data_IF_751689525409
#
_entry.id   IF_751689525409
#
_cell.length_a   1.000
_cell.length_b   1.000
_cell.length_c   1.000
_cell.angle_alpha   90.00
_cell.angle_beta   90.00
_cell.angle_gamma   90.00
#
_symmetry.space_group_name_H-M   'P 1'
#
loop_
_entity.id
_entity.type
_entity.pdbx_description
1 polymer ?
#
# COMPACT_ATOMS: atom_id res chain seq x y z
N UNK A 1 -17.97 -27.96 -23.18
CA UNK A 1 -18.05 -26.29 -22.77
C UNK A 1 -19.26 -25.77 -22.98
N UNK A 2 -19.84 -25.06 -22.58
CA UNK A 2 -20.88 -24.01 -22.51
C UNK A 2 -20.39 -23.02 -23.76
N UNK A 3 -21.31 -22.77 -23.93
CA UNK A 3 -21.11 -21.30 -25.48
C UNK A 3 -20.99 -19.84 -24.42
N UNK A 4 -20.19 -19.71 -24.08
CA UNK A 4 -20.44 -18.49 -23.37
C UNK A 4 -20.59 -16.81 -24.80
N UNK A 5 -22.24 -16.34 -24.91
CA UNK A 5 -21.95 -15.75 -25.44
C UNK A 5 -21.18 -14.47 -25.49
N UNK A 6 -20.83 -14.07 -24.54
CA UNK A 6 -20.22 -12.63 -23.83
C UNK A 6 -19.00 -12.85 -23.46
N UNK A 7 -18.81 -14.06 -24.27
CA UNK A 7 -16.42 -14.19 -23.78
C UNK A 7 -16.04 -13.05 -24.52
N UNK A 8 -16.28 -12.38 -25.41
CA UNK A 8 -16.06 -11.07 -26.06
C UNK A 8 -15.68 -10.06 -25.44
N UNK A 9 -16.98 -10.05 -23.79
CA UNK A 9 -16.85 -8.78 -23.26
C UNK A 9 -15.68 -8.95 -22.32
N UNK A 10 -14.87 -10.02 -22.16
CA UNK A 10 -13.08 -10.10 -21.53
C UNK A 10 -12.66 -9.38 -22.08
N UNK A 11 -12.08 -8.75 -23.49
CA UNK A 11 -11.37 -8.41 -24.12
C UNK A 11 -11.34 -6.92 -23.68
N UNK A 12 -10.95 -5.88 -22.70
CA UNK A 12 -11.26 -4.67 -22.44
C UNK A 12 -10.59 -3.93 -23.91
N UNK A 13 -9.87 -4.61 -24.27
CA UNK A 13 -8.91 -3.62 -25.45
C UNK A 13 -9.40 -3.66 -27.31
N UNK A 14 -11.14 -4.60 -27.33
CA UNK A 14 -11.56 -4.23 -28.33
C UNK A 14 -12.58 -3.27 -28.21
N UNK A 15 -12.20 -2.34 -29.47
CA UNK A 15 -13.46 -1.60 -29.54
C UNK A 15 -14.14 -1.59 -30.07
N UNK A 16 -15.27 -2.89 -29.65
CA UNK A 16 -16.80 -3.27 -29.70
C UNK A 16 -16.91 -3.10 -27.36
N UNK A 17 -16.16 -3.46 -27.12
CA UNK A 17 -16.49 -3.56 -25.76
C UNK A 17 -16.13 -2.15 -25.38
N UNK A 18 -15.33 -1.09 -25.70
CA UNK A 18 -15.11 0.25 -25.30
C UNK A 18 -16.47 0.67 -26.24
N UNK A 19 -17.31 0.16 -27.13
CA UNK A 19 -18.15 0.98 -27.87
C UNK A 19 -19.54 0.83 -26.74
N UNK A 20 -19.12 -0.29 -26.18
CA UNK A 20 -20.35 -0.93 -25.44
C UNK A 20 -20.20 -0.05 -24.60
N UNK A 21 -19.30 -0.02 -23.75
CA UNK A 21 -18.98 0.70 -22.35
C UNK A 21 -19.43 2.42 -22.15
N UNK A 22 -19.43 2.80 -23.43
CA UNK A 22 -19.25 4.58 -23.67
C UNK A 22 -21.06 4.43 -24.04
N UNK A 23 -21.88 3.58 -25.01
CA UNK A 23 -22.80 3.87 -24.78
C UNK A 23 -23.77 3.41 -23.59
N UNK A 24 -23.71 2.64 -23.17
CA UNK A 24 -24.50 2.19 -21.53
C UNK A 24 -23.79 3.23 -20.72
N UNK A 25 -22.84 4.16 -20.72
CA UNK A 25 -22.51 4.99 -20.08
C UNK A 25 -22.92 6.39 -19.93
N UNK A 26 -23.85 6.53 -21.73
CA UNK A 26 -24.71 7.98 -21.83
C UNK A 26 -25.17 7.04 -21.55
N UNK A 27 -26.31 6.21 -22.15
CA UNK A 27 -27.76 5.84 -21.82
C UNK A 27 -28.07 6.67 -19.79
N UNK A 28 -27.17 5.77 -19.08
CA UNK A 28 -27.37 5.82 -17.58
C UNK A 28 -27.02 7.62 -17.53
N UNK A 29 -26.10 8.01 -17.95
CA UNK A 29 -25.73 9.39 -17.20
C UNK A 29 -27.27 10.34 -17.87
N UNK A 30 -27.93 9.75 -19.00
CA UNK A 30 -29.49 10.60 -19.44
C UNK A 30 -30.24 9.85 -18.84
N UNK A 31 -30.29 8.46 -17.88
CA UNK A 31 -31.38 8.14 -17.75
C UNK A 31 -31.23 9.28 -16.22
N UNK A 32 -30.21 8.93 -15.19
CA UNK A 32 -30.35 9.74 -14.34
C UNK A 32 -30.25 11.49 -14.22
N UNK A 33 -30.48 11.71 -15.43
CA UNK A 33 -30.17 13.09 -15.86
C UNK A 33 -29.42 14.15 -15.20
N UNK A 34 -30.13 15.28 -14.21
CA UNK A 34 -29.62 16.23 -13.36
C UNK A 34 -30.03 15.85 -12.05
N UNK A 35 -30.44 14.13 -11.53
CA UNK A 35 -30.35 13.78 -9.99
C UNK A 35 -29.07 14.21 -9.30
N UNK A 36 -28.18 13.28 -10.21
CA UNK A 36 -26.95 13.68 -9.48
C UNK A 36 -26.72 14.74 -8.79
N UNK A 37 -26.57 15.97 -9.91
CA UNK A 37 -26.31 17.26 -9.44
C UNK A 37 -27.26 17.63 -8.05
N UNK A 38 -28.59 17.61 -7.93
CA UNK A 38 -29.10 17.79 -7.13
C UNK A 38 -29.17 17.24 -5.44
N UNK A 39 -27.98 16.31 -5.31
CA UNK A 39 -27.24 15.95 -4.41
C UNK A 39 -26.12 15.99 -4.16
N UNK A 40 -25.54 16.38 -5.06
CA UNK A 40 -23.62 16.97 -5.47
C UNK A 40 -23.36 17.78 -4.01
N UNK A 41 -23.93 18.80 -3.60
CA UNK A 41 -23.87 19.78 -2.46
C UNK A 41 -23.78 18.70 -1.14
N UNK A 42 -24.91 18.18 -1.25
CA UNK A 42 -25.15 17.27 0.24
C UNK A 42 -23.80 16.15 0.06
N UNK A 43 -23.57 15.44 -0.73
CA UNK A 43 -22.45 14.52 -0.70
C UNK A 43 -21.38 15.36 -0.48
N UNK A 44 -20.76 16.48 -1.44
CA UNK A 44 -19.63 17.35 -0.68
C UNK A 44 -19.65 17.40 0.50
N UNK A 45 -20.50 17.70 1.47
CA UNK A 45 -20.45 18.22 2.81
C UNK A 45 -19.92 17.14 3.67
N UNK A 46 -20.00 16.07 3.22
CA UNK A 46 -19.38 14.63 3.98
C UNK A 46 -18.64 14.49 3.56
N UNK A 47 -18.33 14.47 2.46
CA UNK A 47 -17.05 14.06 1.14
C UNK A 47 -15.44 15.41 1.64
N UNK A 48 -15.70 16.58 1.79
CA UNK A 48 -14.84 17.47 2.41
C UNK A 48 -14.31 17.19 4.07
N UNK A 49 -15.05 16.37 4.49
CA UNK A 49 -14.48 16.11 6.15
C UNK A 49 -13.62 15.25 6.07
N UNK A 50 -12.37 15.60 6.01
CA UNK A 50 -10.46 15.03 7.09
C UNK A 50 -11.36 13.48 7.13
N UNK A 51 -10.75 12.27 6.57
CA UNK A 51 -10.45 10.87 7.47
C UNK A 51 -9.28 10.41 7.97
N UNK A 52 -9.01 10.40 8.87
CA UNK A 52 -8.10 9.11 9.05
C UNK A 52 -7.90 7.62 8.68
N UNK A 53 -6.89 7.04 8.06
CA UNK A 53 -7.16 6.22 7.43
C UNK A 53 -5.73 5.12 7.78
N UNK A 54 -5.22 5.76 8.29
CA UNK A 54 -3.86 4.92 9.35
C UNK A 54 -2.95 5.82 9.86
N UNK A 55 -2.27 5.04 11.38
CA UNK A 55 -1.60 5.91 12.12
C UNK A 55 -0.56 5.11 12.79
N UNK A 56 0.37 5.46 12.80
CA UNK A 56 1.73 5.10 13.20
C UNK A 56 2.11 5.54 14.66
N UNK A 57 1.91 5.17 15.89
CA UNK A 57 2.32 5.87 17.11
C UNK A 57 4.17 5.39 17.01
N UNK A 58 4.62 6.76 17.82
CA UNK A 58 6.07 5.96 18.05
C UNK A 58 6.81 7.67 19.23
N UNK A 59 7.76 7.09 19.12
CA UNK A 59 8.28 8.16 20.41
C UNK A 59 8.40 9.57 20.27
N UNK A 60 8.44 10.05 19.22
CA UNK A 60 8.35 11.33 18.48
C UNK A 60 7.11 11.62 18.52
N UNK A 61 5.73 11.31 18.51
CA UNK A 61 4.51 11.41 18.40
C UNK A 61 3.53 10.80 17.25
N UNK A 62 2.39 10.96 16.45
CA UNK A 62 2.10 9.92 16.26
C UNK A 62 1.50 10.20 14.27
N UNK A 63 2.26 9.55 13.50
CA UNK A 63 2.36 9.72 12.22
C UNK A 63 0.83 9.49 11.36
N UNK A 64 0.27 10.08 11.08
CA UNK A 64 -1.32 10.20 10.38
C UNK A 64 -1.54 10.31 8.94
N UNK A 65 -1.80 9.40 7.84
CA UNK A 65 -2.21 9.28 6.91
C UNK A 65 -3.31 9.81 6.71
N UNK A 66 -4.04 10.75 6.09
CA UNK A 66 -5.21 11.72 6.07
C UNK A 66 -5.60 11.29 4.08
N UNK A 67 -7.18 11.01 4.22
CA UNK A 67 -7.73 11.74 3.32
C UNK A 67 -8.58 13.39 3.41
N UNK A 68 -7.94 13.92 2.42
CA UNK A 68 -8.45 15.64 2.51
C UNK A 68 -8.83 15.59 1.15
N UNK A 69 -10.07 16.49 0.60
CA UNK A 69 -10.42 17.06 0.07
C UNK A 69 -9.49 17.00 -1.49
N UNK A 70 -7.84 17.58 -0.97
CA UNK A 70 -7.09 17.51 -2.40
C UNK A 70 -6.05 16.68 -2.62
N UNK A 71 -6.49 15.60 -1.80
CA UNK A 71 -5.06 14.27 -1.98
C UNK A 71 -5.57 13.83 -0.49
N UNK A 72 -4.36 12.63 -0.09
CA UNK A 72 -3.71 12.55 0.81
C UNK A 72 -2.76 12.86 1.43
N UNK A 73 -2.27 13.18 2.50
CA UNK A 73 -1.48 13.63 3.27
C UNK A 73 -1.17 12.67 4.61
N UNK A 74 0.23 12.87 4.64
CA UNK A 74 1.21 12.44 5.79
C UNK A 74 1.44 13.31 6.66
N UNK A 75 0.87 12.86 8.08
CA UNK A 75 1.17 14.04 8.95
C UNK A 75 2.16 13.52 10.10
N UNK A 76 2.78 14.27 10.95
CA UNK A 76 2.69 14.10 12.42
C UNK A 76 2.73 15.09 13.21
N UNK A 77 1.93 14.16 14.36
CA UNK A 77 1.19 14.98 15.50
C UNK A 77 2.11 14.74 16.49
N UNK A 78 2.85 15.89 16.82
CA UNK A 78 4.09 15.95 18.29
C UNK A 78 3.09 15.98 19.57
N UNK A 79 3.57 15.35 20.65
CA UNK A 79 3.11 15.24 21.75
C UNK A 79 2.85 16.51 22.43
N UNK A 80 3.11 17.84 22.23
CA UNK A 80 2.44 18.78 22.45
C UNK A 80 1.45 19.47 21.90
N UNK A 81 0.96 18.76 20.86
CA UNK A 81 -0.04 19.00 20.24
C UNK A 81 0.18 19.87 18.64
N UNK A 82 1.88 20.41 18.27
CA UNK A 82 1.84 20.80 16.92
C UNK A 82 1.77 19.58 16.00
N UNK A 83 0.71 19.97 14.88
CA UNK A 83 0.57 19.37 13.27
C UNK A 83 1.28 19.54 12.59
N UNK A 84 2.51 18.60 12.12
CA UNK A 84 3.46 18.92 10.76
C UNK A 84 3.20 17.80 9.54
N UNK A 85 2.85 18.69 8.45
CA UNK A 85 2.92 17.71 6.91
C UNK A 85 3.99 17.86 6.96
N UNK A 86 4.28 16.13 6.20
CA UNK A 86 5.80 16.09 5.94
C UNK A 86 5.22 15.06 3.90
N UNK A 87 4.02 14.81 3.81
CA UNK A 87 3.92 14.49 2.68
C UNK A 87 2.70 14.47 2.11
N UNK A 88 2.58 15.19 0.61
CA UNK A 88 0.86 14.88 0.02
C UNK A 88 1.06 14.61 -1.30
N UNK A 89 0.28 13.93 -1.68
CA UNK A 89 0.28 12.81 -2.71
C UNK A 89 -0.31 13.92 -3.87
N UNK A 90 -0.22 15.14 -3.86
CA UNK A 90 0.14 15.87 -4.30
C UNK A 90 1.40 16.23 -5.40
N UNK A 91 2.53 16.02 -4.69
CA UNK A 91 3.73 15.99 -4.88
C UNK A 91 4.04 15.09 -5.40
N UNK A 92 3.55 13.49 -5.57
CA UNK A 92 3.99 12.45 -5.67
C UNK A 92 3.94 11.96 -7.40
N UNK A 93 2.95 12.18 -8.07
CA UNK A 93 2.42 12.51 -9.22
C UNK A 93 0.77 12.79 -9.37
N UNK A 94 0.80 12.38 -10.72
CA UNK A 94 -0.81 12.14 -11.09
C UNK A 94 -1.95 11.53 -10.77
N UNK A 95 -2.56 11.88 -9.72
CA UNK A 95 -3.90 11.11 -9.39
C UNK A 95 -3.07 10.34 -8.19
N UNK A 96 -2.17 10.61 -7.63
CA UNK A 96 -1.38 9.81 -6.27
C UNK A 96 -2.50 9.45 -5.65
N UNK A 97 -2.23 8.11 -4.85
CA UNK A 97 -2.88 7.68 -3.62
C UNK A 97 -2.19 7.09 -3.09
N UNK A 98 -1.92 8.00 -1.34
CA UNK A 98 -0.81 7.11 -0.40
C UNK A 98 -2.12 6.22 0.08
N UNK A 99 -1.47 4.51 0.04
CA UNK A 99 -2.20 3.55 0.53
C UNK A 99 -2.07 3.64 2.23
N UNK A 100 -0.62 3.96 2.64
CA UNK A 100 -0.11 2.97 3.59
C UNK A 100 0.93 3.69 4.33
N UNK A 101 1.28 4.03 5.76
CA UNK A 101 2.58 4.33 6.13
C UNK A 101 3.11 3.64 7.40
N UNK A 102 4.56 3.86 7.57
CA UNK A 102 5.08 2.94 8.27
C UNK A 102 6.78 3.10 8.88
N UNK A 103 6.30 3.82 10.15
CA UNK A 103 7.38 4.61 10.93
C UNK A 103 8.38 3.85 11.94
N UNK A 104 9.34 4.30 11.49
CA UNK A 104 10.32 3.72 12.64
C UNK A 104 9.87 3.86 14.62
N UNK A 105 10.36 2.58 15.43
CA UNK A 105 9.97 3.08 16.76
C UNK A 105 9.91 4.97 17.17
N UNK A 106 11.44 5.43 17.04
CA UNK A 106 11.82 6.40 17.80
C UNK A 106 10.87 7.44 16.58
N UNK A 107 10.36 6.85 15.54
CA UNK A 107 9.83 8.14 14.48
C UNK A 107 11.04 8.75 14.13
N UNK A 108 12.33 8.72 13.56
CA UNK A 108 12.91 9.28 12.96
C UNK A 108 12.74 9.11 11.36
N UNK A 109 11.94 7.44 11.36
CA UNK A 109 12.28 7.33 9.64
C UNK A 109 10.42 7.30 8.96
N UNK A 110 9.87 7.70 8.26
CA UNK A 110 9.01 7.18 7.78
C UNK A 110 9.14 6.87 6.10
N UNK A 111 8.42 5.44 6.43
CA UNK A 111 8.14 5.24 5.15
C UNK A 111 6.16 5.65 4.63
N UNK A 112 6.18 5.64 3.07
CA UNK A 112 4.58 5.70 3.02
C UNK A 112 4.98 5.03 1.74
N UNK A 113 3.69 4.35 1.35
CA UNK A 113 3.32 3.52 0.36
C UNK A 113 2.08 4.16 -0.83
N UNK A 114 2.72 4.28 -2.26
CA UNK A 114 1.89 5.23 -3.10
C UNK A 114 1.69 4.84 -4.19
N UNK A 115 0.81 4.60 -5.06
CA UNK A 115 0.32 4.57 -6.71
C UNK A 115 0.14 5.64 -7.40
N UNK A 116 0.54 5.41 -8.16
CA UNK A 116 -0.13 6.65 -9.29
C UNK A 116 -1.63 5.49 -10.36
N UNK A 117 -2.67 6.49 -10.04
CA UNK A 117 -3.90 6.23 -10.80
C UNK A 117 -4.80 4.75 -10.28
N UNK A 118 -4.25 4.67 -9.19
CA UNK A 118 -4.88 3.01 -8.91
C UNK A 118 -4.55 2.00 -9.78
N UNK A 119 -2.94 2.02 -9.90
CA UNK A 119 -2.07 1.14 -10.14
C UNK A 119 -1.60 -0.11 -8.96
N UNK A 120 -2.17 -1.13 -9.10
CA UNK A 120 -1.64 -2.38 -8.19
C UNK A 120 -0.21 -2.46 -7.84
N UNK A 121 0.38 -2.07 -8.64
CA UNK A 121 2.22 -1.82 -7.86
C UNK A 121 2.18 -0.16 -7.93
N UNK A 122 2.80 -0.41 -6.92
CA UNK A 122 3.34 1.23 -6.15
C UNK A 122 4.79 1.48 -5.73
N UNK A 123 5.22 2.59 -5.25
CA UNK A 123 6.19 2.25 -4.70
C UNK A 123 6.32 2.97 -3.02
N UNK A 124 7.16 2.40 -2.44
CA UNK A 124 7.42 2.34 -0.93
C UNK A 124 8.57 3.71 -1.42
N UNK A 125 8.19 5.14 -0.51
CA UNK A 125 9.02 5.67 -0.43
C UNK A 125 9.76 5.93 0.83
N UNK A 126 10.33 5.82 1.12
CA UNK A 126 11.36 6.21 3.27
C UNK A 126 11.97 7.56 3.26
N UNK A 127 11.44 8.41 4.06
CA UNK A 127 12.44 9.72 4.58
C UNK A 127 12.77 9.79 5.46
N UNK A 128 13.60 10.45 5.89
CA UNK A 128 14.13 10.83 7.09
C UNK A 128 13.33 12.16 7.59
N UNK A 129 13.16 11.73 8.48
CA UNK A 129 11.34 12.59 9.03
C UNK A 129 11.59 14.65 9.88
N UNK A 130 13.11 14.68 9.77
CA UNK A 130 13.64 16.07 10.20
C UNK A 130 13.54 16.61 8.77
N UNK A 131 14.29 16.58 7.76
CA UNK A 131 14.47 17.00 6.83
C UNK A 131 13.77 16.87 5.91
N UNK A 132 13.25 15.72 5.23
CA UNK A 132 12.65 15.33 4.61
C UNK A 132 13.35 14.90 3.55
N UNK A 133 13.80 14.26 3.87
CA UNK A 133 14.81 13.97 2.58
C UNK A 133 14.85 11.69 2.19
N UNK A 134 14.68 12.01 1.14
CA UNK A 134 14.54 10.59 0.75
C UNK A 134 16.01 9.32 0.48
N UNK A 135 15.37 8.69 1.59
CA UNK A 135 16.74 7.87 2.10
C UNK A 135 16.93 6.06 0.96
N UNK A 136 15.68 5.82 0.59
CA UNK A 136 14.92 5.05 0.19
C UNK A 136 14.04 4.66 -0.63
N UNK A 137 13.60 4.18 -1.65
CA UNK A 137 12.67 3.91 -2.68
C UNK A 137 12.47 2.71 -3.42
N UNK A 138 11.23 1.66 -3.13
CA UNK A 138 11.11 0.79 -2.92
C UNK A 138 9.85 0.27 -4.77
N UNK A 139 10.58 -0.37 -5.90
CA UNK A 139 8.81 -0.47 -6.65
C UNK A 139 8.64 -1.54 -6.92
N UNK A 140 7.08 -2.31 -6.84
CA UNK A 140 6.20 -2.98 -6.95
C UNK A 140 4.88 -2.88 -5.64
N UNK A 141 4.74 -4.52 -5.62
CA UNK A 141 4.08 -4.70 -4.60
C UNK A 141 4.54 -4.94 -3.38
N UNK A 142 4.62 -3.28 -2.40
CA UNK A 142 6.13 -4.12 -1.37
C UNK A 142 4.98 -3.48 0.49
N UNK A 143 5.19 -4.40 1.38
CA UNK A 143 4.06 -3.82 2.29
C UNK A 143 4.68 -4.75 3.78
N UNK A 144 4.60 -4.30 4.66
CA UNK A 144 4.44 -4.95 6.18
C UNK A 144 6.02 -4.04 6.51
N UNK A 145 6.23 -3.04 6.16
CA UNK A 145 7.23 -2.31 6.85
C UNK A 145 7.55 -2.51 8.23
N UNK A 146 8.67 -3.35 8.62
CA UNK A 146 9.29 -3.33 10.41
C UNK A 146 10.80 -2.79 10.14
N UNK A 147 11.04 -1.72 11.13
CA UNK A 147 12.35 -1.74 11.54
C UNK A 147 13.05 -2.16 12.30
N UNK A 148 14.51 -2.56 12.22
CA UNK A 148 15.18 -3.46 13.08
C UNK A 148 16.22 -2.28 13.54
N UNK A 149 16.60 -1.35 12.84
CA UNK A 149 17.56 -0.37 13.65
C UNK A 149 17.59 0.77 12.25
N UNK A 150 18.47 1.94 12.20
CA UNK A 150 18.37 3.29 11.47
C UNK A 150 18.72 2.86 10.10
N UNK A 151 19.33 1.61 10.09
CA UNK A 151 19.49 1.02 8.32
C UNK A 151 19.24 0.15 7.99
N UNK A 152 17.94 -1.00 8.56
CA UNK A 152 17.98 -1.77 8.74
C UNK A 152 16.44 -2.16 8.40
N UNK A 153 15.72 -2.54 7.58
CA UNK A 153 14.49 -3.36 8.27
C UNK A 153 13.74 -4.44 7.08
N UNK A 154 12.79 -5.32 7.44
CA UNK A 154 12.11 -5.92 7.26
C UNK A 154 11.32 -5.46 6.20
N UNK A 155 10.37 -6.03 5.24
CA UNK A 155 9.44 -5.72 4.36
C UNK A 155 8.64 -7.39 3.59
N UNK A 156 7.71 -7.44 3.23
CA UNK A 156 7.18 -8.03 2.51
C UNK A 156 6.82 -7.71 1.05
N UNK A 157 7.28 -8.50 0.14
CA UNK A 157 7.45 -7.94 -1.12
C UNK A 157 6.65 -9.43 -2.08
N UNK A 158 5.32 -8.81 -2.47
CA UNK A 158 4.09 -9.70 -3.93
C UNK A 158 5.01 -9.62 -5.25
N UNK A 159 4.93 -10.91 -5.25
CA UNK A 159 6.09 -11.15 -6.64
C UNK A 159 4.27 -12.24 -7.20
N UNK A 160 3.80 -10.78 -7.95
CA UNK A 160 2.41 -11.06 -8.82
C UNK A 160 2.85 -12.08 -9.99
N UNK A 161 3.50 -11.77 -11.29
CA UNK A 161 3.83 -12.48 -12.08
C UNK A 161 5.28 -12.99 -12.03
N UNK A 162 5.71 -13.79 -13.06
CA UNK A 162 6.78 -14.30 -13.15
C UNK A 162 7.48 -15.44 -12.16
N UNK A 163 8.97 -14.90 -11.67
CA UNK A 163 9.48 -15.92 -11.08
C UNK A 163 10.11 -14.80 -9.99
N UNK A 164 10.00 -14.87 -8.16
CA UNK A 164 10.37 -14.42 -7.33
C UNK A 164 12.23 -15.02 -7.45
N UNK A 165 13.10 -14.11 -6.60
CA UNK A 165 14.68 -14.28 -6.92
C UNK A 165 14.98 -15.76 -6.56
N UNK A 166 14.09 -16.83 -5.87
CA UNK A 166 14.75 -18.09 -5.60
C UNK A 166 14.36 -18.89 -6.38
N UNK A 167 13.51 -17.96 -8.00
CA UNK A 167 12.38 -19.40 -8.73
C UNK A 167 11.46 -19.67 -8.51
N UNK A 168 10.83 -19.47 -7.37
CA UNK A 168 9.34 -19.88 -7.34
C UNK A 168 8.48 -18.93 -8.15
N UNK A 169 7.44 -19.61 -8.77
CA UNK A 169 6.82 -19.23 -10.20
C UNK A 169 5.64 -18.35 -8.72
N UNK A 170 5.36 -16.90 -9.32
CA UNK A 170 4.01 -16.14 -8.66
C UNK A 170 3.01 -16.99 -9.48
N UNK A 171 1.54 -16.79 -8.54
CA UNK A 171 1.88 -15.48 -7.11
C UNK A 171 2.56 -15.99 -5.90
N UNK A 172 3.52 -14.98 -5.34
CA UNK A 172 4.47 -15.60 -4.05
C UNK A 172 4.53 -14.27 -3.65
N UNK A 173 5.21 -14.73 -2.07
CA UNK A 173 5.31 -13.77 -1.09
C UNK A 173 6.79 -14.19 -0.33
N UNK A 174 7.81 -12.72 -0.44
CA UNK A 174 9.01 -12.93 0.58
C UNK A 174 9.07 -11.88 1.04
N UNK A 175 9.45 -12.51 2.60
CA UNK A 175 10.19 -11.72 3.47
C UNK A 175 11.70 -11.24 3.47
N UNK A 176 11.87 -9.91 3.33
CA UNK A 176 13.19 -9.21 2.48
C UNK A 176 13.98 -8.33 3.80
N UNK A 177 15.17 -8.68 4.22
CA UNK A 177 15.88 -7.69 5.20
C UNK A 177 16.44 -6.91 4.25
N UNK A 178 16.00 -5.85 4.08
CA UNK A 178 16.43 -4.70 3.16
C UNK A 178 17.86 -3.35 4.11
N UNK A 179 19.53 -3.60 3.65
CA UNK A 179 19.94 -2.72 4.46
C UNK A 179 20.17 -1.45 3.16
N UNK A 180 19.81 -0.39 3.96
CA UNK A 180 19.49 0.96 3.20
C UNK A 180 21.07 1.95 3.18
N UNK A 181 22.12 1.16 3.96
CA UNK A 181 23.36 1.99 3.36
C UNK A 181 23.82 1.29 2.91
N UNK A 182 23.66 0.07 2.76
CA UNK A 182 24.60 -0.95 1.75
C UNK A 182 23.66 -1.09 0.79
N UNK A 183 22.51 -0.48 0.26
CA UNK A 183 21.50 -0.79 -0.82
C UNK A 183 21.37 -2.52 -1.07
N UNK A 184 21.36 -3.54 -0.26
CA UNK A 184 21.08 -4.60 -0.52
C UNK A 184 20.25 -5.16 0.29
N UNK A 185 19.58 -6.55 -0.45
CA UNK A 185 18.23 -7.13 0.09
C UNK A 185 18.44 -8.55 -0.03
N UNK A 186 17.95 -9.15 1.42
CA UNK A 186 18.52 -10.64 1.67
C UNK A 186 16.97 -11.32 1.50
N UNK A 187 16.06 -12.14 1.10
CA UNK A 187 15.25 -12.99 1.27
C UNK A 187 15.56 -14.26 2.64
N UNK A 188 14.95 -13.45 3.59
CA UNK A 188 15.26 -13.87 5.26
C UNK A 188 14.24 -15.24 5.82
N UNK A 189 12.89 -15.17 4.44
CA UNK A 189 11.63 -15.95 5.28
C UNK A 189 11.34 -16.32 3.56
N UNK A 190 10.14 -17.80 3.49
CA UNK A 190 9.31 -17.81 2.29
C UNK A 190 9.78 -18.67 1.39
N UNK A 191 11.10 -19.08 1.08
CA UNK A 191 11.62 -20.36 0.31
C UNK A 191 11.25 -21.42 0.42
N UNK A 192 10.75 -21.96 1.58
CA UNK A 192 9.83 -23.12 1.99
C UNK A 192 8.69 -22.89 1.21
N UNK A 193 8.13 -22.01 0.78
CA UNK A 193 7.08 -21.66 0.02
C UNK A 193 7.11 -21.60 -1.55
N UNK A 194 6.17 -22.20 -1.96
CA UNK A 194 5.84 -22.29 -3.25
C UNK A 194 4.62 -21.43 -3.46
N UNK A 195 3.62 -21.44 -4.13
CA UNK A 195 2.62 -20.67 -5.25
C UNK A 195 1.55 -20.44 -4.75
N UNK A 196 0.89 -19.23 -4.16
CA UNK A 196 -0.41 -18.62 -3.52
C UNK A 196 0.56 -19.12 -1.74
N UNK A 197 1.15 -18.91 -1.66
CA UNK A 197 1.06 -18.95 -0.19
C UNK A 197 1.81 -17.44 0.22
N UNK A 198 0.49 -16.49 0.67
CA UNK A 198 0.50 -15.39 1.31
C UNK A 198 1.51 -15.32 2.61
N UNK A 199 2.02 -13.84 3.00
CA UNK A 199 3.00 -13.34 4.18
C UNK A 199 2.63 -12.52 4.72
N UNK A 200 2.33 -12.58 5.68
CA UNK A 200 2.02 -11.16 6.51
C UNK A 200 3.52 -10.67 7.69
N UNK A 201 4.20 -9.75 7.67
CA UNK A 201 4.99 -9.37 8.85
C UNK A 201 4.43 -8.70 10.39
N UNK A 202 3.71 -9.11 10.94
CA UNK A 202 3.13 -8.62 12.52
C UNK A 202 3.85 -8.14 13.42
N UNK A 203 4.47 -6.72 13.62
CA UNK A 203 4.22 -5.89 14.60
C UNK A 203 3.85 -6.56 15.53
N UNK A 204 4.61 -6.27 16.46
CA UNK A 204 4.19 -7.22 18.27
C UNK A 204 4.41 -5.97 19.46
N UNK A 205 3.47 -5.67 20.35
CA UNK A 205 3.69 -5.05 21.26
C UNK A 205 5.32 -4.97 21.87
N UNK A 206 5.84 -6.51 22.39
CA UNK A 206 7.09 -6.50 22.19
C UNK A 206 8.24 -6.05 21.33
N UNK A 207 9.05 -5.20 21.26
CA UNK A 207 10.04 -4.50 20.23
C UNK A 207 10.94 -5.85 20.13
N UNK A 208 11.04 -6.51 20.98
CA UNK A 208 12.09 -8.03 20.54
C UNK A 208 11.59 -8.72 19.88
N UNK A 209 10.20 -8.64 19.79
CA UNK A 209 9.62 -9.93 19.18
C UNK A 209 9.00 -9.55 17.88
N UNK A 210 8.96 -10.64 16.57
CA UNK A 210 8.06 -10.26 15.69
C UNK A 210 7.03 -11.92 15.65
N UNK A 211 6.41 -11.33 14.70
CA UNK A 211 5.34 -12.53 14.44
C UNK A 211 5.15 -12.59 12.82
N UNK A 212 5.50 -14.25 12.19
CA UNK A 212 4.84 -13.92 10.64
C UNK A 212 3.98 -14.58 10.39
N UNK A 213 2.85 -14.53 9.79
CA UNK A 213 1.41 -15.41 8.94
C UNK A 213 2.09 -15.85 7.93
N UNK A 214 1.43 -16.58 7.72
CA UNK A 214 1.45 -17.61 6.37
C UNK A 214 0.32 -17.87 6.39
N UNK A 215 -0.44 -17.47 4.89
CA UNK A 215 -1.43 -18.26 4.74
C UNK A 215 -2.08 -18.50 3.18
N UNK A 216 -2.68 -19.70 3.21
CA UNK A 216 -2.77 -20.50 1.82
C UNK A 216 -4.09 -20.64 1.90
N UNK A 217 -4.90 -19.35 1.15
CA UNK A 217 -6.09 -19.00 0.55
C UNK A 217 -6.88 -19.05 1.71
N UNK A 218 -7.71 -19.49 1.90
CA UNK A 218 -8.69 -19.51 2.66
C UNK A 218 -9.38 -20.74 3.78
N UNK A 219 -7.73 -21.93 3.46
CA UNK A 219 -8.20 -22.88 4.13
C UNK A 219 -6.52 -23.53 5.25
N UNK A 220 -5.83 -22.54 4.92
CA UNK A 220 -4.87 -22.99 6.36
C UNK A 220 -4.17 -21.19 6.13
N UNK A 221 -3.45 -21.23 7.74
CA UNK A 221 -2.56 -20.47 8.27
C UNK A 221 -1.48 -20.86 9.39
N UNK A 222 -0.83 -20.17 9.03
CA UNK A 222 0.23 -20.98 9.64
C UNK A 222 1.11 -19.76 10.98
N UNK A 223 1.10 -19.73 11.89
CA UNK A 223 1.93 -18.50 12.64
C UNK A 223 3.73 -19.14 12.75
N UNK A 224 4.75 -17.94 12.70
CA UNK A 224 5.69 -18.24 13.28
C UNK A 224 5.73 -17.04 13.84
N UNK A 225 6.39 -17.34 15.61
CA UNK A 225 7.29 -16.84 16.37
C UNK A 225 8.33 -16.47 16.03
N UNK A 226 9.53 -15.64 16.50
CA UNK A 226 10.70 -15.34 16.74
C UNK A 226 11.25 -13.90 17.27
N UNK A 227 12.29 -13.94 17.62
CA UNK A 227 13.36 -12.40 17.79
C UNK A 227 13.46 -11.31 16.40
N UNK A 228 12.86 -9.98 16.43
CA UNK A 228 13.04 -9.43 15.25
C UNK A 228 14.40 -9.09 14.77
N UNK A 229 15.81 -9.53 15.93
CA UNK A 229 16.98 -9.42 15.96
C UNK A 229 17.76 -10.67 16.55
#
# INVERSE_FOLDING_TARGET
>A
MEEDPYIWLENLEDLNVKRFIEKHNERFREFIGDLSKRFENDLWTYYKVPIILNFEPTERGIYILTREMDGHKVKLLHWDGELEELASSKSLGKYAIITDIYASEDGSKLGFHYSEAGEDEGTLRIIDAEDKEVIDELKGVVENIMWIDETRYYYTRFYRLGRAPDGAKAPVERIILRDVSAGKEEIVFGTQYGTNYLMNLVKTWDPEKVLISVDYGWVRSVVYGGLRA
#
